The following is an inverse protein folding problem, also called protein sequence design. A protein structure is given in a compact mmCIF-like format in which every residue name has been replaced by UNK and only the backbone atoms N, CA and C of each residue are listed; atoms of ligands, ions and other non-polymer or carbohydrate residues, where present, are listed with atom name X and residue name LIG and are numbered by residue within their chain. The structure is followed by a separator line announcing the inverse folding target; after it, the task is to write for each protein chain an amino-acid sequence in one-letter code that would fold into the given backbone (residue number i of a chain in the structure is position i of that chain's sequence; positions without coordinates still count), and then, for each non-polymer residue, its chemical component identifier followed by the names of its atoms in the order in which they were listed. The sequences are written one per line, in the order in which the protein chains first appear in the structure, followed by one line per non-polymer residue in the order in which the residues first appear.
data_IF_901852752542
#
_entry.id   IF_901852752542
#
_cell.length_a   1.000
_cell.length_b   1.000
_cell.length_c   1.000
_cell.angle_alpha   90.00
_cell.angle_beta   90.00
_cell.angle_gamma   90.00
#
_symmetry.space_group_name_H-M   'P 1'
#
loop_
_entity.id
_entity.type
_entity.pdbx_description
1 polymer ?
#
# COMPACT_ATOMS: atom_id res chain seq x y z
N UNK A 1 15.08 -1.10 -15.51
CA UNK A 1 14.80 0.12 -14.55
C UNK A 1 12.86 0.26 -14.73
N UNK A 2 12.83 -0.12 -13.51
CA UNK A 2 11.13 -0.44 -13.26
C UNK A 2 10.26 0.96 -13.11
N UNK A 3 9.83 1.29 -14.64
CA UNK A 3 8.91 2.74 -14.68
C UNK A 3 7.40 2.24 -14.39
N UNK A 4 7.22 2.55 -13.49
CA UNK A 4 5.52 2.66 -13.11
C UNK A 4 4.75 3.61 -14.16
N UNK A 5 4.05 2.38 -14.74
CA UNK A 5 3.48 3.26 -15.91
C UNK A 5 1.41 3.66 -14.49
N UNK A 6 1.94 5.32 -14.11
CA UNK A 6 1.08 5.40 -13.44
C UNK A 6 -0.66 5.79 -13.77
N UNK A 7 -1.27 5.20 -12.99
CA UNK A 7 -2.57 5.87 -13.21
C UNK A 7 -3.18 7.50 -13.57
N UNK A 8 -3.73 7.61 -14.01
CA UNK A 8 -4.13 9.41 -14.57
C UNK A 8 -4.34 9.82 -12.77
N UNK A 9 -3.92 11.00 -12.84
CA UNK A 9 -3.74 12.24 -11.72
C UNK A 9 -3.44 11.36 -10.72
N UNK A 10 -2.96 9.99 -10.60
CA UNK A 10 -2.14 9.78 -9.31
C UNK A 10 -0.39 9.29 -9.07
N UNK A 11 -0.16 9.90 -8.20
CA UNK A 11 1.40 9.83 -8.43
C UNK A 11 1.74 8.74 -6.38
N UNK A 12 2.24 7.66 -6.65
CA UNK A 12 3.16 6.64 -5.63
C UNK A 12 4.04 7.45 -4.88
N UNK A 13 4.21 7.50 -3.80
CA UNK A 13 5.16 8.19 -3.12
C UNK A 13 5.73 7.38 -2.17
N UNK A 14 6.80 7.12 -1.77
CA UNK A 14 7.25 6.08 -0.82
C UNK A 14 7.26 7.56 0.42
N UNK A 15 6.49 6.54 1.63
CA UNK A 15 6.18 7.33 3.20
C UNK A 15 7.45 8.15 3.23
N UNK A 16 8.27 7.60 3.60
CA UNK A 16 9.80 8.03 3.61
C UNK A 16 10.25 9.39 3.23
N UNK A 17 10.18 9.84 2.42
CA UNK A 17 10.44 10.81 1.79
C UNK A 17 9.24 11.83 2.00
N UNK A 18 8.35 11.94 3.09
CA UNK A 18 7.51 12.81 3.48
C UNK A 18 7.60 13.31 4.89
N UNK A 19 8.06 14.60 4.99
CA UNK A 19 8.15 14.62 6.16
C UNK A 19 7.11 14.62 7.27
N UNK A 20 5.92 14.58 6.72
CA UNK A 20 4.60 14.59 7.85
C UNK A 20 3.86 13.28 7.65
N UNK A 21 4.97 11.77 7.44
CA UNK A 21 4.88 10.42 7.22
C UNK A 21 3.68 10.17 8.44
N UNK A 22 3.78 10.72 9.72
CA UNK A 22 2.72 10.46 10.65
C UNK A 22 1.21 11.03 10.61
N UNK A 23 0.77 11.96 9.78
CA UNK A 23 0.03 12.57 9.52
C UNK A 23 -1.18 11.68 8.00
N UNK A 24 -0.10 10.04 8.14
CA UNK A 24 -0.49 9.44 6.66
C UNK A 24 -0.53 8.48 6.87
N UNK A 25 -1.81 7.41 8.47
CA UNK A 25 -1.55 6.23 8.25
C UNK A 25 -1.99 5.38 7.43
N UNK A 26 -1.57 4.34 7.57
CA UNK A 26 -1.66 2.91 6.21
C UNK A 26 -3.55 2.42 6.22
N UNK A 27 -4.03 2.88 5.33
CA UNK A 27 -5.50 2.60 4.75
C UNK A 27 -5.46 0.79 4.98
N UNK A 28 -4.55 0.15 4.52
CA UNK A 28 -4.48 -1.37 3.74
C UNK A 28 -3.30 -1.75 4.23
N UNK A 29 -3.39 -3.20 4.53
CA UNK A 29 -1.95 -4.24 3.89
C UNK A 29 -2.46 -4.50 2.85
N UNK A 30 -1.17 -5.22 2.41
CA UNK A 30 -1.06 -5.69 0.93
C UNK A 30 -0.07 -6.65 0.98
N UNK A 31 -0.53 -8.04 0.11
CA UNK A 31 0.67 -8.85 0.26
C UNK A 31 -0.01 -9.84 1.53
N UNK A 32 -0.56 -10.47 1.65
CA UNK A 32 -1.16 -10.19 3.33
C UNK A 32 -0.74 -12.21 3.38
N UNK A 33 -1.19 -12.52 2.10
CA UNK A 33 -0.44 -14.21 1.84
C UNK A 33 0.72 -14.09 2.48
N UNK A 34 1.65 -13.22 2.33
CA UNK A 34 3.19 -13.13 2.23
C UNK A 34 3.81 -12.84 3.51
N UNK A 35 2.44 -12.48 4.55
CA UNK A 35 3.09 -11.68 5.86
C UNK A 35 3.72 -13.08 6.73
N UNK A 36 5.24 -12.44 7.37
CA UNK A 36 5.57 -13.71 8.22
C UNK A 36 4.59 -14.15 9.01
N UNK A 37 4.54 -15.55 9.72
CA UNK A 37 3.92 -15.71 10.49
C UNK A 37 3.84 -15.19 11.61
N UNK A 38 4.95 -15.10 12.17
CA UNK A 38 5.11 -14.31 13.29
C UNK A 38 4.99 -12.69 13.48
N UNK A 39 4.37 -11.94 12.34
CA UNK A 39 4.30 -10.73 12.51
C UNK A 39 2.37 -10.48 12.19
N UNK A 40 2.04 -9.62 13.45
CA UNK A 40 0.90 -9.65 14.00
C UNK A 40 0.38 -8.53 14.32
N UNK A 41 -0.25 -7.52 13.12
CA UNK A 41 -0.77 -6.81 13.50
C UNK A 41 -2.27 -6.11 14.08
N UNK A 42 -2.06 -5.47 15.18
CA UNK A 42 -3.52 -5.48 16.30
C UNK A 42 -4.32 -4.65 16.05
N UNK A 43 -4.57 -4.11 14.79
CA UNK A 43 -5.17 -3.25 13.79
C UNK A 43 -6.36 -3.86 12.79
N UNK A 44 -7.58 -3.34 12.76
CA UNK A 44 -8.42 -3.47 12.17
C UNK A 44 -8.91 -3.00 10.27
N UNK A 45 -7.81 -2.87 10.03
CA UNK A 45 -7.34 -2.39 8.58
C UNK A 45 -7.71 -3.42 7.72
N UNK A 46 -7.97 -3.59 6.80
CA UNK A 46 -8.28 -4.62 5.12
C UNK A 46 -7.08 -5.11 5.44
N UNK A 47 -6.75 -6.41 5.01
CA UNK A 47 -5.86 -7.33 4.87
C UNK A 47 -5.82 -8.03 3.45
N UNK A 48 -5.35 -7.33 1.93
CA UNK A 48 -5.41 -7.12 0.38
C UNK A 48 -4.11 -8.30 0.10
N UNK A 49 -4.86 -9.15 -0.62
CA UNK A 49 -3.79 -10.31 -0.94
C UNK A 49 -2.99 -9.89 -2.20
N UNK A 50 -3.62 -8.40 -3.05
CA UNK A 50 -2.71 -8.04 -3.97
C UNK A 50 -2.07 -7.19 -3.30
N UNK A 51 -1.22 -5.86 -4.75
CA UNK A 51 -0.72 -5.18 -3.75
C UNK A 51 -1.95 -3.80 -4.51
N UNK A 52 -1.53 -2.55 -3.49
CA UNK A 52 -2.22 -1.85 -3.64
C UNK A 52 -2.52 -1.05 -5.12
N UNK A 53 -1.32 -1.09 -5.86
CA UNK A 53 -1.25 -0.94 -7.08
C UNK A 53 -2.35 -1.52 -8.14
N UNK A 54 -1.98 -3.04 -8.02
CA UNK A 54 -3.18 -4.09 -8.69
C UNK A 54 -5.28 -3.35 -8.12
N UNK A 55 -4.77 -3.21 -6.56
CA UNK A 55 -6.47 -2.39 -6.30
C UNK A 55 -6.99 -1.06 -6.65
N UNK A 56 -5.79 0.10 -6.89
CA UNK A 56 -6.22 1.10 -7.44
C UNK A 56 -6.15 0.80 -8.80
N UNK A 57 -5.43 0.18 -10.07
CA UNK A 57 -6.17 -0.13 -10.89
C UNK A 57 -6.99 -1.08 -11.29
N UNK A 58 -7.76 -1.91 -10.30
CA UNK A 58 -8.93 -2.58 -10.33
C UNK A 58 -10.36 -1.40 -9.85
N UNK A 59 -9.95 -0.75 -9.42
CA UNK A 59 -10.68 0.67 -9.00
C UNK A 59 -11.28 1.82 -9.92
N UNK A 60 -10.67 2.15 -10.94
CA UNK A 60 -10.31 2.52 -12.16
C UNK A 60 -10.90 2.05 -13.53
#
# INVERSE_FOLDING_TARGET
MATFDYLPDQVYVPLGLIDQADNLPPRIHCHAESAFSWLHFSDDLERAQASGRETLNAAN
#
